data_IF_273763602064
#
_entry.id   IF_273763602064
#
_cell.length_a   1.000
_cell.length_b   1.000
_cell.length_c   1.000
_cell.angle_alpha   90.00
_cell.angle_beta   90.00
_cell.angle_gamma   90.00
#
_symmetry.space_group_name_H-M   'P 1'
#
loop_
_entity.id
_entity.type
_entity.pdbx_description
1 polymer ?
#
# COMPACT_ATOMS: atom_id res chain seq x y z
N UNK A 1 -17.90 15.06 6.73
CA UNK A 1 -17.53 13.85 7.51
C UNK A 1 -16.56 13.25 6.53
N UNK A 2 -15.08 13.56 7.11
CA UNK A 2 -13.96 12.91 6.86
C UNK A 2 -13.79 11.21 6.73
N UNK A 3 -13.16 10.39 5.39
CA UNK A 3 -13.25 9.23 5.70
C UNK A 3 -11.72 8.45 5.37
N UNK A 4 -11.90 7.62 6.59
CA UNK A 4 -10.44 7.14 6.85
C UNK A 4 -10.32 5.49 6.60
N UNK A 5 -9.66 5.17 5.56
CA UNK A 5 -9.72 4.07 4.78
C UNK A 5 -8.69 3.01 4.90
N UNK A 6 -9.06 2.08 5.17
CA UNK A 6 -7.58 1.30 5.12
C UNK A 6 -7.42 1.12 3.33
N UNK A 7 -6.37 1.28 2.69
CA UNK A 7 -5.64 1.42 1.59
C UNK A 7 -5.93 0.23 0.37
N UNK A 8 -5.70 -0.70 1.29
CA UNK A 8 -5.74 -2.34 0.68
C UNK A 8 -7.69 -2.63 0.53
N UNK A 9 -7.96 -1.71 0.92
CA UNK A 9 -9.76 -2.38 0.54
C UNK A 9 -9.83 -1.94 -0.83
N UNK A 10 -8.97 -0.70 -1.57
CA UNK A 10 -9.63 -0.52 -3.08
C UNK A 10 -8.28 -1.31 -4.13
N UNK A 11 -7.69 -2.04 -3.94
CA UNK A 11 -6.80 -3.29 -4.66
C UNK A 11 -6.70 -4.02 -3.92
N UNK A 12 -5.70 -5.50 -4.27
CA UNK A 12 -5.89 -6.34 -4.42
C UNK A 12 -4.66 -6.76 -3.69
N UNK A 13 -4.95 -7.51 -2.47
CA UNK A 13 -3.71 -7.95 -1.88
C UNK A 13 -3.15 -9.28 -1.79
N UNK A 14 -2.34 -9.68 -2.64
CA UNK A 14 -2.31 -10.77 -2.44
C UNK A 14 -1.27 -11.78 -1.25
N UNK A 15 -1.52 -13.30 -1.14
CA UNK A 15 -1.03 -13.58 -0.06
C UNK A 15 0.84 -13.22 -0.04
N UNK A 16 1.82 -13.59 0.84
CA UNK A 16 2.91 -13.29 1.17
C UNK A 16 3.55 -14.69 0.35
N UNK A 17 2.91 -15.54 -0.42
CA UNK A 17 3.65 -16.67 -0.78
C UNK A 17 3.95 -16.51 -2.65
N UNK A 18 3.18 -15.07 -3.11
CA UNK A 18 2.98 -14.82 -4.72
C UNK A 18 4.26 -14.20 -4.64
N UNK A 19 4.90 -13.41 -3.58
CA UNK A 19 6.03 -12.75 -3.75
C UNK A 19 7.05 -14.00 -3.56
N UNK A 20 7.08 -14.86 -2.95
CA UNK A 20 8.33 -15.51 -2.45
C UNK A 20 8.19 -16.53 -4.01
N UNK A 21 6.84 -16.60 -4.81
CA UNK A 21 7.04 -17.36 -5.95
C UNK A 21 7.61 -16.35 -6.79
N UNK A 22 7.75 -14.88 -6.72
CA UNK A 22 8.13 -14.65 -8.10
C UNK A 22 9.33 -14.19 -7.80
N UNK A 23 10.08 -14.40 -6.52
CA UNK A 23 11.52 -14.67 -6.45
C UNK A 23 12.23 -15.91 -6.92
N UNK A 24 11.41 -16.66 -5.96
CA UNK A 24 11.66 -18.43 -6.49
C UNK A 24 12.15 -18.38 -8.10
N UNK A 25 10.90 -17.77 -9.69
CA UNK A 25 11.16 -17.87 -9.92
C UNK A 25 12.39 -16.98 -10.75
N UNK A 26 12.83 -16.31 -10.33
CA UNK A 26 14.19 -15.14 -10.13
C UNK A 26 15.14 -15.90 -10.09
N UNK A 27 15.25 -17.02 -9.33
CA UNK A 27 16.34 -18.22 -9.11
C UNK A 27 16.57 -18.80 -9.64
N UNK A 28 15.37 -19.91 -9.96
CA UNK A 28 15.38 -21.05 -11.28
C UNK A 28 15.70 -20.49 -12.24
N UNK A 29 15.49 -18.72 -13.03
CA UNK A 29 15.85 -19.04 -14.46
C UNK A 29 17.39 -18.37 -14.27
N UNK A 30 17.40 -17.77 -13.24
CA UNK A 30 18.96 -17.11 -13.43
C UNK A 30 20.26 -17.70 -12.43
N UNK A 31 19.75 -18.12 -10.92
CA UNK A 31 20.85 -18.86 -10.30
C UNK A 31 21.19 -19.76 -11.31
N UNK A 32 22.60 -19.86 -11.80
CA UNK A 32 23.27 -21.08 -12.39
C UNK A 32 23.44 -22.12 -10.95
N UNK A 33 22.78 -23.29 -10.83
CA UNK A 33 23.73 -23.98 -9.76
C UNK A 33 25.11 -24.88 -10.18
N UNK A 34 25.56 -25.08 -8.98
CA UNK A 34 26.65 -25.73 -9.25
C UNK A 34 26.64 -27.02 -9.78
N UNK A 35 25.49 -27.93 -10.22
CA UNK A 35 25.15 -29.27 -10.46
C UNK A 35 23.80 -29.19 -11.94
N UNK A 36 24.95 -28.88 -13.03
CA UNK A 36 23.80 -29.27 -14.29
C UNK A 36 23.30 -30.43 -14.27
N UNK A 37 23.43 -31.45 -13.77
CA UNK A 37 23.05 -32.73 -14.02
C UNK A 37 21.71 -33.39 -13.99
N UNK A 38 20.86 -32.57 -12.80
CA UNK A 38 19.54 -32.78 -13.09
C UNK A 38 18.69 -31.72 -12.51
N UNK A 39 18.24 -30.72 -13.62
CA UNK A 39 17.98 -29.24 -13.40
C UNK A 39 16.80 -28.54 -12.78
N UNK A 40 15.72 -29.37 -13.35
CA UNK A 40 14.33 -28.39 -13.07
C UNK A 40 14.01 -28.90 -11.20
N UNK A 41 13.58 -30.28 -10.74
CA UNK A 41 13.19 -30.32 -9.62
C UNK A 41 14.29 -30.22 -8.37
N UNK A 42 15.25 -30.55 -8.49
CA UNK A 42 16.16 -29.89 -7.19
C UNK A 42 16.56 -28.74 -7.41
N UNK A 43 16.64 -28.03 -8.03
CA UNK A 43 17.09 -26.82 -8.77
C UNK A 43 15.92 -25.71 -7.84
N UNK A 44 14.57 -25.93 -7.86
CA UNK A 44 13.27 -25.41 -7.83
C UNK A 44 13.15 -25.76 -6.11
N UNK A 45 13.55 -27.05 -5.75
CA UNK A 45 13.58 -27.14 -4.11
C UNK A 45 14.43 -26.56 -3.59
N UNK A 46 15.75 -26.67 -4.09
CA UNK A 46 16.95 -25.88 -3.43
C UNK A 46 16.62 -24.38 -3.26
N UNK A 47 16.37 -23.95 -4.35
CA UNK A 47 16.56 -22.44 -4.45
C UNK A 47 14.99 -21.71 -3.70
N UNK A 48 13.76 -22.42 -2.93
CA UNK A 48 13.34 -21.86 -2.21
C UNK A 48 13.81 -22.40 -1.22
N UNK A 49 14.24 -23.27 -0.47
CA UNK A 49 15.45 -23.51 0.16
C UNK A 49 16.06 -22.38 0.62
N UNK A 50 16.59 -21.92 -0.28
CA UNK A 50 17.95 -20.94 -0.13
C UNK A 50 16.79 -19.22 0.02
N UNK A 51 15.84 -19.40 -0.46
CA UNK A 51 15.24 -18.07 -0.70
C UNK A 51 14.57 -17.69 0.91
N UNK A 52 13.67 -18.75 1.19
CA UNK A 52 13.42 -18.78 2.68
C UNK A 52 14.25 -18.64 3.48
N UNK A 53 15.43 -19.42 3.38
CA UNK A 53 16.86 -19.11 4.31
C UNK A 53 17.13 -17.45 4.23
N UNK A 54 17.56 -16.92 3.23
CA UNK A 54 17.60 -15.65 2.90
C UNK A 54 16.74 -14.73 3.51
N UNK A 55 15.34 -14.74 3.59
CA UNK A 55 14.20 -13.86 3.27
C UNK A 55 14.40 -14.07 5.28
N UNK A 56 14.50 -15.23 5.92
CA UNK A 56 14.86 -15.12 7.78
C UNK A 56 15.65 -14.98 7.70
N UNK A 57 17.15 -14.91 7.02
CA UNK A 57 18.22 -14.51 7.59
C UNK A 57 18.26 -12.92 7.89
N UNK A 58 17.73 -11.67 7.07
CA UNK A 58 17.49 -11.08 6.61
C UNK A 58 16.50 -10.11 7.07
N UNK A 59 15.48 -10.90 7.90
CA UNK A 59 14.08 -9.90 8.41
C UNK A 59 14.86 -8.60 8.90
N UNK A 60 15.11 -8.73 9.95
CA UNK A 60 15.64 -8.05 11.15
C UNK A 60 16.68 -7.22 10.62
N UNK A 61 17.46 -7.43 9.56
CA UNK A 61 18.05 -6.56 9.17
C UNK A 61 18.26 -5.85 8.08
N UNK A 62 16.75 -6.64 7.29
CA UNK A 62 17.04 -5.53 5.56
C UNK A 62 15.19 -5.57 5.41
N UNK A 63 14.42 -6.28 5.90
CA UNK A 63 12.87 -6.69 5.30
C UNK A 63 12.41 -5.80 6.48
N UNK A 64 11.85 -5.86 7.67
CA UNK A 64 12.25 -5.18 8.81
C UNK A 64 12.00 -3.43 8.91
N UNK A 65 13.06 -3.14 8.71
CA UNK A 65 13.93 -2.05 8.77
C UNK A 65 13.36 -1.17 6.73
N UNK A 66 13.41 -2.06 6.62
CA UNK A 66 12.63 -1.38 5.12
C UNK A 66 10.99 -1.21 5.10
N UNK A 67 10.41 -2.18 5.93
CA UNK A 67 9.01 -1.58 6.44
C UNK A 67 8.28 -0.59 7.08
N UNK A 68 9.87 -0.35 7.87
CA UNK A 68 9.21 0.41 8.99
C UNK A 68 10.28 2.05 8.73
N UNK A 69 10.38 2.19 7.89
CA UNK A 69 11.00 3.16 7.03
C UNK A 69 12.25 3.73 7.23
N UNK A 70 13.29 2.48 7.92
CA UNK A 70 14.20 3.14 8.58
C UNK A 70 15.85 2.59 7.31
N UNK A 71 15.27 2.32 6.25
CA UNK A 71 16.53 2.08 5.22
C UNK A 71 15.21 2.61 3.82
N UNK A 72 16.01 3.32 3.40
CA UNK A 72 15.26 3.93 1.92
C UNK A 72 15.26 3.27 1.00
N UNK A 73 14.22 3.09 -0.50
CA UNK A 73 13.90 1.98 -1.03
C UNK A 73 15.32 1.43 -2.06
N UNK A 74 15.90 2.36 -2.19
CA UNK A 74 17.62 2.59 -2.89
C UNK A 74 18.26 1.46 -2.24
N UNK A 75 18.43 1.63 -1.06
CA UNK A 75 19.24 1.61 -0.02
C UNK A 75 19.12 -0.34 0.23
N UNK A 76 17.48 -0.44 0.14
CA UNK A 76 17.00 -1.47 0.74
C UNK A 76 17.17 -2.63 -0.96
N UNK A 77 16.65 -2.37 -1.80
CA UNK A 77 16.94 -3.24 -3.27
C UNK A 77 18.16 -3.17 -3.60
N UNK A 78 19.11 -2.24 -3.09
CA UNK A 78 21.00 -2.61 -3.55
C UNK A 78 21.47 -3.77 -2.69
N UNK A 79 20.95 -3.81 -1.21
CA UNK A 79 20.88 -4.46 -0.29
C UNK A 79 20.28 -6.25 -0.92
N UNK A 80 19.34 -6.17 -0.94
CA UNK A 80 18.35 -6.79 -1.55
C UNK A 80 19.58 -7.87 -3.20
N UNK A 81 19.72 -6.75 -4.29
CA UNK A 81 21.10 -7.36 -4.99
C UNK A 81 22.10 -8.26 -4.52
N UNK A 82 22.65 -7.39 -3.47
CA UNK A 82 23.97 -8.16 -2.53
C UNK A 82 23.56 -10.03 -2.04
N UNK A 83 22.11 -9.94 -2.20
CA UNK A 83 22.03 -11.70 -1.48
C UNK A 83 21.81 -12.54 -2.89
N UNK A 84 21.04 -11.41 -4.17
CA UNK A 84 21.00 -12.20 -5.72
C UNK A 84 21.82 -11.78 -6.57
N UNK A 85 23.12 -12.01 -6.05
CA UNK A 85 23.98 -11.24 -6.45
C UNK A 85 24.62 -11.67 -7.74
N UNK A 86 24.44 -13.22 -8.03
CA UNK A 86 24.11 -13.68 -9.43
C UNK A 86 23.32 -12.96 -10.76
N UNK A 87 22.52 -12.07 -10.32
CA UNK A 87 22.32 -11.21 -11.30
C UNK A 87 22.63 -9.91 -11.92
N UNK A 88 23.82 -9.56 -11.23
CA UNK A 88 24.86 -8.23 -11.57
C UNK A 88 25.33 -8.88 -13.22
N UNK A 89 25.55 -10.39 -13.59
CA UNK A 89 26.04 -10.60 -14.61
C UNK A 89 25.16 -10.99 -16.05
N UNK A 90 24.19 -10.89 -15.65
CA UNK A 90 22.90 -11.49 -16.36
C UNK A 90 22.62 -10.62 -17.38
N UNK A 91 22.64 -11.57 -18.47
CA UNK A 91 22.24 -10.54 -20.07
C UNK A 91 20.88 -10.23 -19.97
N UNK A 92 20.26 -8.66 -20.03
CA UNK A 92 18.55 -8.96 -20.07
C UNK A 92 18.46 -9.95 -21.49
N UNK A 93 17.11 -10.10 -21.04
CA UNK A 93 16.39 -11.36 -21.92
C UNK A 93 15.25 -9.82 -22.52
N UNK A 94 15.72 -9.94 -23.84
CA UNK A 94 14.71 -8.48 -24.58
C UNK A 94 13.61 -8.73 -24.24
N UNK A 95 12.65 -9.68 -24.47
CA UNK A 95 10.88 -9.57 -23.95
C UNK A 95 10.74 -8.91 -22.16
N UNK A 96 11.52 -10.11 -21.80
CA UNK A 96 11.40 -9.16 -20.11
C UNK A 96 11.93 -8.03 -19.82
N UNK A 97 12.89 -7.65 -20.36
CA UNK A 97 13.28 -6.22 -20.33
C UNK A 97 12.02 -5.01 -20.71
N UNK A 98 11.72 -5.29 -21.97
CA UNK A 98 10.53 -4.68 -22.03
C UNK A 98 8.99 -5.02 -21.77
N UNK A 99 8.96 -5.81 -20.93
CA UNK A 99 7.69 -6.00 -19.78
C UNK A 99 7.67 -5.20 -18.78
N UNK A 100 9.29 -5.67 -18.14
CA UNK A 100 9.70 -4.45 -17.04
C UNK A 100 9.59 -2.88 -17.07
N UNK A 101 10.18 -2.69 -18.48
CA UNK A 101 10.09 -1.11 -18.69
C UNK A 101 8.78 -0.96 -18.78
N UNK A 102 7.37 -1.78 -18.90
CA UNK A 102 6.13 -1.11 -19.47
C UNK A 102 5.92 -0.93 -18.06
N UNK A 103 5.89 -1.39 -16.63
CA UNK A 103 5.54 -1.53 -15.73
C UNK A 103 5.50 -0.08 -14.57
N UNK A 104 6.36 0.82 -15.19
CA UNK A 104 6.61 2.24 -14.63
C UNK A 104 7.10 1.78 -13.20
N UNK A 105 8.00 1.44 -13.27
CA UNK A 105 9.42 0.46 -11.99
C UNK A 105 10.16 1.94 -11.28
N UNK A 106 10.21 2.01 -10.12
CA UNK A 106 11.36 2.87 -9.57
C UNK A 106 12.38 2.88 -10.01
N UNK A 107 12.97 1.52 -10.40
CA UNK A 107 14.51 1.03 -10.80
C UNK A 107 14.73 1.05 -12.37
N UNK A 108 15.87 1.65 -12.66
CA UNK A 108 16.41 1.88 -14.64
C UNK A 108 17.23 0.35 -14.29
N UNK A 109 17.55 0.00 -13.75
CA UNK A 109 19.09 -1.60 -13.99
C UNK A 109 18.28 -2.72 -14.48
N UNK A 110 18.12 -3.60 -14.86
CA UNK A 110 17.48 -4.97 -15.13
C UNK A 110 17.27 -5.77 -13.85
N UNK A 111 18.54 -5.76 -13.52
CA UNK A 111 19.11 -6.90 -12.00
C UNK A 111 17.89 -6.77 -10.84
N UNK A 112 17.55 -5.13 -10.61
CA UNK A 112 17.01 -4.43 -9.75
C UNK A 112 15.49 -4.07 -10.15
N UNK A 113 14.98 -3.68 -11.34
CA UNK A 113 13.66 -4.28 -11.77
C UNK A 113 13.23 -5.59 -11.48
N UNK A 114 13.79 -6.24 -11.20
CA UNK A 114 13.43 -7.49 -11.89
C UNK A 114 13.17 -8.06 -9.92
N UNK A 115 14.07 -8.35 -9.57
CA UNK A 115 13.83 -7.81 -7.94
C UNK A 115 12.31 -6.55 -7.24
N UNK A 116 12.51 -5.97 -7.38
CA UNK A 116 11.86 -5.21 -7.18
C UNK A 116 10.47 -5.30 -7.72
N UNK A 117 10.27 -5.97 -9.04
CA UNK A 117 8.94 -6.18 -9.73
C UNK A 117 8.56 -7.73 -8.68
N UNK A 118 9.19 -8.26 -8.72
CA UNK A 118 9.28 -9.72 -7.67
C UNK A 118 8.51 -9.32 -6.12
N UNK A 119 9.30 -8.44 -5.44
CA UNK A 119 8.58 -7.85 -4.35
C UNK A 119 6.92 -6.75 -4.45
N UNK A 120 6.84 -6.38 -5.04
CA UNK A 120 5.55 -5.71 -5.88
C UNK A 120 4.64 -6.98 -6.16
N UNK A 121 5.14 -8.13 -6.20
CA UNK A 121 4.19 -9.06 -7.46
C UNK A 121 2.40 -9.29 -6.02
N UNK A 122 3.13 -9.24 -5.00
CA UNK A 122 1.57 -9.28 -3.80
C UNK A 122 0.81 -8.16 -4.29
N UNK A 123 1.01 -6.59 -5.03
CA UNK A 123 -0.13 -5.91 -4.91
C UNK A 123 -0.56 -6.10 -6.60
N UNK A 124 -1.68 -6.07 -6.33
CA UNK A 124 -2.28 -6.03 -7.81
C UNK A 124 -3.87 -5.71 -7.82
N UNK A 125 -4.49 -5.06 -9.30
CA UNK A 125 -5.78 -5.16 -9.00
C UNK A 125 -6.88 -5.69 -9.21
N UNK A 126 -7.95 -5.91 -8.20
CA UNK A 126 -9.15 -6.74 -8.08
C UNK A 126 -10.35 -5.89 -8.90
N UNK A 127 -10.81 -6.82 -10.27
CA UNK A 127 -11.70 -6.28 -10.95
C UNK A 127 -12.95 -6.10 -9.97
N UNK A 128 -13.27 -6.68 -8.94
CA UNK A 128 -14.42 -6.68 -8.11
C UNK A 128 -14.75 -5.05 -7.30
N UNK A 129 -13.43 -4.56 -7.26
CA UNK A 129 -13.44 -3.10 -6.52
C UNK A 129 -13.41 -2.12 -7.18
N UNK A 130 -12.99 -2.57 -8.44
CA UNK A 130 -13.51 -1.27 -10.04
C UNK A 130 -14.29 0.30 -9.19
N UNK A 131 -15.02 0.02 -8.40
CA UNK A 131 -16.28 1.12 -8.34
C UNK A 131 -15.66 1.12 -7.41
N UNK A 132 -15.00 0.85 -5.89
CA UNK A 132 -14.97 1.24 -4.60
C UNK A 132 -14.23 2.74 -4.61
N UNK A 133 -13.18 3.30 -5.53
CA UNK A 133 -12.66 4.28 -5.26
C UNK A 133 -13.88 5.33 -5.59
N UNK A 134 -14.61 5.04 -6.86
CA UNK A 134 -15.64 5.75 -6.72
C UNK A 134 -16.87 6.28 -6.22
N UNK A 135 -16.97 5.29 -5.32
CA UNK A 135 -17.87 5.20 -4.59
C UNK A 135 -17.36 6.18 -2.85
N UNK A 136 -16.18 6.08 -2.75
CA UNK A 136 -16.02 7.01 -1.67
C UNK A 136 -15.62 8.28 -2.09
N UNK A 137 -15.52 8.41 -3.31
CA UNK A 137 -15.26 9.90 -4.17
C UNK A 137 -16.74 10.19 -3.78
N UNK A 138 -17.88 10.35 -4.39
CA UNK A 138 -19.25 10.23 -4.42
C UNK A 138 -19.60 10.71 -3.28
N UNK A 139 -19.49 9.45 -2.09
CA UNK A 139 -19.84 9.75 -0.74
C UNK A 139 -19.48 11.11 -0.22
N UNK A 140 -17.89 11.12 -0.39
CA UNK A 140 -17.35 12.58 0.10
C UNK A 140 -18.04 14.26 -0.72
N UNK A 141 -18.15 13.64 -1.41
CA UNK A 141 -19.23 14.90 -2.58
C UNK A 141 -20.87 14.97 -1.90
N UNK A 142 -21.25 13.83 -1.35
CA UNK A 142 -22.68 14.31 -0.66
C UNK A 142 -22.30 14.88 0.48
N UNK A 143 -21.56 15.16 1.38
CA UNK A 143 -21.48 15.79 2.41
C UNK A 143 -21.58 16.70 2.32
N UNK A 144 -21.59 17.38 1.63
CA UNK A 144 -21.86 19.26 0.97
C UNK A 144 -23.69 19.52 1.07
N UNK A 145 -24.31 18.42 0.66
CA UNK A 145 -25.75 18.61 0.29
C UNK A 145 -26.69 18.59 1.83
N UNK A 146 -26.03 18.14 2.84
CA UNK A 146 -27.00 18.44 3.97
C UNK A 146 -26.45 19.52 4.69
N UNK A 147 -25.85 20.63 4.00
CA UNK A 147 -25.35 21.81 5.09
C UNK A 147 -26.04 22.95 4.18
N UNK A 148 -27.37 23.02 4.04
CA UNK A 148 -27.63 24.23 3.59
C UNK A 148 -27.60 25.16 4.55
N UNK A 149 -27.39 26.46 4.41
CA UNK A 149 -27.50 28.34 4.51
C UNK A 149 -26.28 28.96 4.41
N UNK A 150 -25.97 29.50 3.22
CA UNK A 150 -25.21 31.04 3.13
C UNK A 150 -23.54 30.90 3.06
N UNK A 151 -23.38 31.25 1.71
CA UNK A 151 -22.68 32.41 1.46
C UNK A 151 -21.54 32.14 0.49
N UNK A 152 -21.66 32.66 -0.90
CA UNK A 152 -20.89 33.12 -1.70
C UNK A 152 -20.89 32.28 -2.99
N UNK A 153 -20.87 32.94 -4.30
CA UNK A 153 -20.76 32.29 -5.66
C UNK A 153 -19.49 31.62 -5.80
N UNK A 154 -18.20 31.81 -5.26
CA UNK A 154 -16.78 31.26 -6.13
C UNK A 154 -16.23 30.32 -4.58
N UNK A 155 -16.94 29.73 -3.84
CA UNK A 155 -16.35 28.40 -3.33
C UNK A 155 -16.51 27.20 -4.09
N UNK A 156 -15.63 26.73 -4.43
CA UNK A 156 -15.37 25.16 -4.92
C UNK A 156 -15.83 24.02 -4.20
N UNK A 157 -16.88 23.41 -4.49
CA UNK A 157 -17.75 22.17 -3.41
C UNK A 157 -16.55 21.84 -2.33
N UNK A 158 -16.66 21.89 -1.45
CA UNK A 158 -15.64 21.40 0.02
C UNK A 158 -16.27 19.72 0.12
N UNK A 159 -15.49 19.16 -0.70
CA UNK A 159 -15.45 17.85 -0.63
C UNK A 159 -14.83 17.01 0.63
N UNK A 160 -15.55 16.09 1.54
CA UNK A 160 -15.00 15.55 2.69
C UNK A 160 -13.74 14.51 2.28
N UNK A 161 -12.67 15.32 2.98
CA UNK A 161 -11.61 14.20 2.71
C UNK A 161 -11.27 13.49 3.11
N UNK A 162 -10.45 12.43 1.95
CA UNK A 162 -10.52 10.72 2.11
C UNK A 162 -9.01 10.52 2.61
N UNK A 163 -8.77 9.69 3.75
CA UNK A 163 -7.81 9.72 4.01
C UNK A 163 -6.83 7.89 4.11
N UNK A 164 -6.31 7.45 3.40
CA UNK A 164 -5.98 6.13 3.02
C UNK A 164 -4.98 5.59 4.02
N UNK A 165 -5.01 4.77 4.71
CA UNK A 165 -4.44 4.52 5.69
C UNK A 165 -3.35 3.14 5.53
N UNK A 166 -2.02 2.87 5.24
CA UNK A 166 -1.49 1.48 4.94
C UNK A 166 -0.16 1.39 5.55
N UNK A 167 -0.24 0.22 6.23
CA UNK A 167 1.14 -0.86 6.43
C UNK A 167 1.25 -1.25 5.61
N UNK A 168 2.68 -0.46 4.70
CA UNK A 168 3.04 -1.07 3.70
C UNK A 168 4.49 -0.08 3.66
N UNK A 169 5.10 -0.30 2.23
CA UNK A 169 6.02 0.31 1.89
C UNK A 169 6.00 1.15 0.68
N UNK A 170 7.27 2.05 0.42
CA UNK A 170 7.38 2.68 -0.72
C UNK A 170 7.09 2.37 -2.17
N UNK A 171 7.69 1.39 -2.23
CA UNK A 171 7.58 0.65 -3.80
C UNK A 171 6.39 0.14 -3.99
N UNK A 172 5.69 -0.88 -2.74
CA UNK A 172 4.06 -1.02 -2.92
C UNK A 172 3.63 -0.01 -3.06
N UNK A 173 3.88 1.10 -2.25
CA UNK A 173 2.77 2.20 -2.82
C UNK A 173 3.19 3.03 -4.16
N UNK A 174 4.04 2.91 -4.38
CA UNK A 174 4.16 3.42 -6.21
C UNK A 174 3.35 2.50 -7.15
N UNK A 175 3.33 1.04 -6.94
CA UNK A 175 2.97 0.26 -7.67
C UNK A 175 0.99 0.01 -7.34
N UNK A 176 0.61 0.77 -6.31
CA UNK A 176 -0.55 1.08 -6.21
C UNK A 176 -1.18 2.29 -6.96
N UNK A 177 -0.19 3.39 -6.41
CA UNK A 177 -0.34 4.35 -7.41
C UNK A 177 -0.45 4.33 -8.71
N UNK A 178 -0.02 3.57 -9.66
CA UNK A 178 -0.01 2.95 -11.14
C UNK A 178 -1.13 2.58 -11.28
N UNK A 179 -1.71 1.73 -10.70
CA UNK A 179 -2.94 0.40 -10.65
C UNK A 179 -3.53 1.74 -10.71
N UNK A 180 -3.46 2.74 -9.90
CA UNK A 180 -4.95 3.45 -9.51
C UNK A 180 -4.97 4.62 -10.39
N UNK A 181 -3.81 4.75 -11.10
CA UNK A 181 -3.68 5.68 -12.18
C UNK A 181 -4.54 5.14 -13.66
N UNK A 182 -4.10 3.90 -13.64
CA UNK A 182 -4.25 3.43 -14.48
C UNK A 182 -5.98 3.06 -14.87
N UNK A 183 -6.27 2.71 -14.04
CA UNK A 183 -7.92 2.07 -13.53
C UNK A 183 -8.90 3.08 -13.43
N UNK A 184 -8.36 3.98 -12.87
CA UNK A 184 -9.43 5.52 -12.61
C UNK A 184 -8.56 6.38 -13.57
N UNK A 185 -8.43 6.86 -15.15
CA UNK A 185 -8.09 7.50 -15.69
C UNK A 185 -9.11 9.16 -15.15
N UNK A 186 -10.12 9.08 -15.08
CA UNK A 186 -11.51 10.30 -15.22
C UNK A 186 -10.64 11.16 -13.65
N UNK A 187 -9.91 10.05 -12.42
CA UNK A 187 -9.63 10.91 -11.67
C UNK A 187 -8.09 11.74 -11.78
N UNK A 188 -7.67 13.04 -11.43
CA UNK A 188 -6.82 13.76 -11.47
C UNK A 188 -5.82 13.87 -10.46
N UNK A 189 -4.86 12.25 -10.47
CA UNK A 189 -4.18 12.35 -9.85
C UNK A 189 -2.55 13.01 -10.18
N UNK A 190 -2.27 13.36 -8.77
CA UNK A 190 -1.24 14.26 -8.95
C UNK A 190 0.43 13.26 -10.04
N UNK A 191 0.92 13.88 -10.97
CA UNK A 191 2.22 13.32 -11.91
C UNK A 191 2.97 13.28 -10.80
N UNK A 192 3.24 14.29 -10.02
CA UNK A 192 4.80 13.86 -9.12
C UNK A 192 4.23 13.95 -7.58
N UNK A 193 3.94 12.99 -7.20
CA UNK A 193 3.92 12.18 -5.41
C UNK A 193 5.04 12.29 -4.91
N UNK A 194 5.44 12.60 -3.87
CA UNK A 194 6.36 12.37 -3.12
C UNK A 194 6.43 11.20 -2.37
N UNK A 195 6.30 9.97 -2.22
CA UNK A 195 6.15 8.87 -0.94
C UNK A 195 7.32 8.50 -0.33
N UNK A 196 8.72 8.81 -0.56
CA UNK A 196 10.10 8.75 -0.30
C UNK A 196 9.48 8.75 1.24
N UNK A 197 10.75 7.80 1.62
CA UNK A 197 11.00 7.10 3.10
C UNK A 197 11.66 8.53 3.93
N UNK A 198 10.61 9.46 4.16
CA UNK A 198 11.14 10.60 4.75
C UNK A 198 10.44 10.82 6.52
N UNK A 199 11.23 11.51 7.64
CA UNK A 199 10.97 11.52 9.22
C UNK A 199 9.51 12.72 9.03
N UNK A 200 8.40 12.56 8.09
CA UNK A 200 7.65 13.68 7.64
C UNK A 200 6.32 12.87 7.99
N UNK A 201 5.03 13.59 9.09
CA UNK A 201 4.24 12.74 9.81
C UNK A 201 3.01 13.63 9.06
N UNK A 202 3.40 14.26 7.71
CA UNK A 202 2.11 14.63 7.22
C UNK A 202 1.38 13.75 6.07
N UNK A 203 0.08 13.57 5.73
CA UNK A 203 -0.49 13.12 4.76
C UNK A 203 -0.19 13.27 3.48
N UNK A 204 0.10 12.24 2.64
CA UNK A 204 0.44 12.54 1.24
C UNK A 204 -0.23 13.18 0.40
N UNK A 205 -0.92 14.00 -0.45
CA UNK A 205 -2.10 14.43 -1.10
C UNK A 205 -1.45 13.66 -2.35
N UNK A 206 -2.47 13.16 -2.99
CA UNK A 206 -2.55 11.94 -4.24
C UNK A 206 -3.30 12.54 -5.47
N UNK A 207 -4.34 12.60 -5.01
CA UNK A 207 -5.40 13.69 -5.98
C UNK A 207 -6.29 14.37 -4.92
N UNK A 208 -6.95 15.98 -5.58
CA UNK A 208 -7.57 16.85 -5.02
C UNK A 208 -8.68 16.09 -3.78
N UNK A 209 -8.32 16.74 -2.35
CA UNK A 209 -8.96 15.71 -1.18
C UNK A 209 -8.65 14.49 -0.66
N UNK A 210 -7.84 14.06 -1.69
CA UNK A 210 -7.81 12.30 -1.21
C UNK A 210 -6.04 12.36 -0.55
N UNK A 211 -6.17 11.74 0.23
CA UNK A 211 -4.28 11.44 1.21
C UNK A 211 -3.92 10.03 1.45
N UNK A 212 -2.77 9.72 1.79
CA UNK A 212 -1.81 8.76 1.98
C UNK A 212 -1.40 9.35 3.66
N UNK A 213 -1.89 8.05 4.23
CA UNK A 213 -0.99 7.72 5.24
C UNK A 213 -0.91 6.80 5.69
N UNK A 214 1.11 6.53 5.56
CA UNK A 214 2.24 5.69 5.51
C UNK A 214 2.45 5.51 6.38
N UNK A 215 2.27 4.44 7.18
CA UNK A 215 3.03 3.69 8.57
C UNK A 215 4.55 4.00 8.53
N UNK A 216 5.46 3.79 7.74
CA UNK A 216 6.88 4.37 7.59
C UNK A 216 7.26 5.81 7.64
N UNK A 217 6.57 6.45 7.20
CA UNK A 217 6.86 8.16 7.12
C UNK A 217 6.62 8.43 8.45
N UNK A 218 5.46 7.87 9.32
CA UNK A 218 5.20 8.00 10.86
C UNK A 218 5.42 7.33 11.83
N UNK A 219 6.53 6.36 11.22
CA UNK A 219 6.76 5.28 11.96
C UNK A 219 5.57 4.96 13.44
N UNK A 220 4.51 4.60 12.72
CA UNK A 220 3.81 3.97 13.70
C UNK A 220 3.11 3.05 12.25
N UNK A 221 2.76 1.97 12.99
CA UNK A 221 1.86 0.93 12.46
C UNK A 221 0.17 1.25 12.55
N UNK A 222 -0.72 0.69 11.97
CA UNK A 222 -2.18 0.47 12.17
C UNK A 222 -2.99 0.88 13.54
N UNK A 223 -2.53 -0.31 14.22
CA UNK A 223 -2.80 -0.69 15.37
C UNK A 223 -1.45 -0.38 16.54
N UNK A 224 -2.02 -0.49 17.68
CA UNK A 224 -1.12 -0.39 18.59
C UNK A 224 -0.50 -1.76 19.14
N UNK A 225 -0.94 -2.86 19.00
CA UNK A 225 -0.18 -3.79 18.95
C UNK A 225 0.81 -4.39 17.97
N UNK A 226 1.04 -3.94 16.74
CA UNK A 226 1.50 -3.98 15.58
C UNK A 226 2.51 -3.14 16.07
N UNK A 227 2.62 -2.08 16.54
CA UNK A 227 3.56 -1.17 16.87
C UNK A 227 4.60 -2.04 18.00
N UNK A 228 3.69 -2.26 18.98
CA UNK A 228 4.24 -2.98 20.52
C UNK A 228 5.40 -4.20 20.10
N UNK A 229 4.87 -4.93 18.59
CA UNK A 229 6.08 -6.21 18.65
C UNK A 229 7.10 -5.27 17.90
N UNK A 230 7.64 -4.22 17.42
CA UNK A 230 8.57 -3.62 16.96
C UNK A 230 8.88 -2.15 18.26
N UNK A 231 8.02 -1.64 18.93
CA UNK A 231 8.76 -0.43 20.00
C UNK A 231 7.52 -1.20 21.33
N UNK A 232 7.74 -1.80 21.95
CA UNK A 232 7.14 -2.46 23.18
C UNK A 232 6.81 -1.18 24.08
N UNK A 233 7.36 0.04 23.52
CA UNK A 233 7.25 1.43 24.68
C UNK A 233 6.05 1.89 23.62
N UNK A 234 5.52 1.95 22.62
CA UNK A 234 4.67 2.41 21.92
C UNK A 234 3.60 2.25 22.50
N UNK A 235 2.62 3.25 22.55
CA UNK A 235 1.45 3.49 23.29
C UNK A 235 0.25 4.29 22.19
N UNK A 236 0.81 4.46 20.67
CA UNK A 236 -0.08 5.04 19.88
C UNK A 236 0.17 4.51 18.58
N UNK A 237 -0.90 3.97 17.81
CA UNK A 237 -1.49 3.76 16.75
C UNK A 237 -1.03 5.30 15.83
N UNK A 238 -1.04 4.58 13.87
CA UNK A 238 -1.47 5.39 13.28
C UNK A 238 -2.62 6.10 13.27
N UNK A 239 -4.05 5.12 13.40
CA UNK A 239 -5.13 5.54 13.45
C UNK A 239 -5.40 6.52 14.49
N UNK A 240 -4.67 6.07 15.87
CA UNK A 240 -5.03 6.98 17.04
C UNK A 240 -4.19 8.54 16.37
N UNK A 241 -3.39 8.59 16.13
CA UNK A 241 -2.41 9.42 15.61
C UNK A 241 -3.04 10.66 14.82
N UNK A 242 -3.82 10.33 13.96
CA UNK A 242 -4.66 10.75 13.16
C UNK A 242 -5.83 11.04 13.45
N UNK A 243 -6.23 10.77 14.37
CA UNK A 243 -7.30 11.14 14.79
C UNK A 243 -7.34 12.42 16.25
N UNK A 244 -6.26 11.65 16.74
CA UNK A 244 -6.00 12.37 18.10
C UNK A 244 -4.98 13.64 18.25
N UNK A 245 -3.89 13.64 16.95
CA UNK A 245 -3.07 14.51 16.44
C UNK A 245 -3.17 15.50 15.29
N UNK A 246 -3.03 14.52 13.87
CA UNK A 246 -2.95 15.24 12.96
C UNK A 246 -4.56 15.52 12.85
N UNK A 247 -5.70 15.14 12.94
CA UNK A 247 -6.70 15.71 12.63
C UNK A 247 -7.63 16.29 13.79
N UNK A 248 -7.05 16.73 14.76
CA UNK A 248 -7.71 17.37 15.95
C UNK A 248 -8.91 18.39 15.88
N UNK A 249 -8.92 18.90 14.70
CA UNK A 249 -9.83 20.24 14.95
C UNK A 249 -11.12 18.99 14.12
N UNK A 250 -11.57 18.24 13.82
CA UNK A 250 -12.38 17.18 13.36
C UNK A 250 -12.66 16.76 14.71
N UNK A 251 -14.23 16.87 15.32
CA UNK A 251 -14.63 16.21 16.13
C UNK A 251 -15.01 14.69 15.91
N UNK A 252 -14.14 13.48 16.87
CA UNK A 252 -14.41 12.63 16.85
C UNK A 252 -15.45 11.42 16.63
N UNK A 253 -16.42 12.22 16.52
CA UNK A 253 -17.76 12.16 16.20
C UNK A 253 -18.19 12.13 14.56
N UNK A 254 -17.41 13.03 13.83
CA UNK A 254 -17.22 13.22 12.76
C UNK A 254 -16.52 12.24 11.76
N UNK A 255 -15.31 11.31 12.08
CA UNK A 255 -14.87 10.45 11.76
C UNK A 255 -15.67 9.15 11.10
N UNK A 256 -15.34 8.23 9.56
CA UNK A 256 -15.72 7.13 9.16
C UNK A 256 -14.92 6.43 9.31
N UNK A 257 -14.94 5.19 9.79
CA UNK A 257 -13.57 4.29 9.31
C UNK A 257 -14.17 3.21 8.22
N UNK A 258 -13.52 2.84 7.51
CA UNK A 258 -13.73 1.74 6.47
C UNK A 258 -12.42 0.85 6.56
N UNK A 259 -12.46 -0.49 6.82
CA UNK A 259 -11.59 -1.19 6.52
C UNK A 259 -11.82 -3.00 6.40
N UNK A 260 -10.83 -3.81 6.02
CA UNK A 260 -11.21 -5.17 5.92
C UNK A 260 -11.20 -5.90 6.82
N UNK A 261 -9.94 -5.37 7.67
CA UNK A 261 -9.08 -6.10 8.73
C UNK A 261 -10.16 -5.34 10.50
N UNK A 262 -10.24 -6.36 10.95
CA UNK A 262 -11.13 -6.39 11.64
C UNK A 262 -10.16 -5.51 13.01
N UNK A 263 -8.57 -5.31 13.31
CA UNK A 263 -7.97 -5.12 14.10
C UNK A 263 -7.51 -3.81 13.70
N UNK A 264 -8.10 -3.02 12.82
CA UNK A 264 -8.25 -1.51 12.76
C UNK A 264 -8.83 -0.94 13.36
N UNK A 265 -10.58 -1.59 12.83
CA UNK A 265 -11.62 -1.85 13.54
C UNK A 265 -11.93 -1.20 15.02
N UNK A 266 -11.44 -2.21 15.70
CA UNK A 266 -11.10 -2.22 17.01
C UNK A 266 -10.28 -1.10 17.58
N UNK A 267 -9.18 -0.91 16.49
CA UNK A 267 -8.28 0.32 16.71
C UNK A 267 -9.28 1.71 17.08
N UNK A 268 -10.12 1.94 15.79
CA UNK A 268 -10.64 2.82 15.61
C UNK A 268 -11.97 2.75 16.87
N UNK A 269 -12.43 1.95 17.44
CA UNK A 269 -13.09 2.46 18.86
C UNK A 269 -12.25 3.16 19.80
N UNK A 270 -10.90 2.14 19.94
CA UNK A 270 -9.99 2.33 21.39
C UNK A 270 -9.82 4.37 20.72
N UNK A 271 -9.81 4.41 19.68
CA UNK A 271 -9.03 5.64 19.21
C UNK A 271 -10.92 6.70 19.63
N UNK A 272 -11.96 6.17 20.44
CA UNK A 272 -13.42 6.82 20.06
C UNK A 272 -14.48 7.21 19.51
N UNK A 273 -13.76 7.07 18.43
CA UNK A 273 -14.72 6.90 16.85
C UNK A 273 -16.11 5.97 17.28
N UNK A 274 -17.44 6.45 17.32
CA UNK A 274 -18.60 5.72 17.10
C UNK A 274 -18.77 4.40 16.62
N UNK A 275 -18.75 3.50 16.59
CA UNK A 275 -19.37 2.00 16.09
C UNK A 275 -20.08 2.29 14.99
N UNK A 276 -21.07 3.14 14.85
CA UNK A 276 -22.10 3.72 13.90
C UNK A 276 -21.23 4.16 12.88
N UNK A 277 -20.50 4.61 12.75
CA UNK A 277 -19.08 5.55 12.44
C UNK A 277 -18.45 4.38 11.70
N UNK A 278 -17.84 2.68 11.97
CA UNK A 278 -17.36 1.82 11.70
C UNK A 278 -17.91 0.77 10.85
N UNK A 279 -17.15 0.56 10.18
CA UNK A 279 -17.89 -0.29 8.66
C UNK A 279 -16.51 -1.48 8.06
N UNK A 280 -17.16 -2.66 8.27
CA UNK A 280 -16.42 -3.25 7.46
C UNK A 280 -16.35 -3.06 5.72
N UNK A 281 -15.43 -2.97 5.15
CA UNK A 281 -15.28 -2.69 3.68
C UNK A 281 -16.24 -3.60 2.64
N UNK A 282 -16.59 -4.54 2.97
CA UNK A 282 -16.81 -5.55 2.38
C UNK A 282 -18.62 -5.24 2.44
N UNK A 283 -19.47 -4.76 3.42
CA UNK A 283 -20.52 -4.57 3.37
C UNK A 283 -20.54 -2.86 3.29
N UNK A 284 -19.77 -2.19 3.55
CA UNK A 284 -19.98 -0.96 2.96
C UNK A 284 -20.06 -0.76 1.57
N UNK A 285 -19.19 -1.19 0.84
CA UNK A 285 -18.84 -1.19 -0.71
C UNK A 285 -19.92 -1.85 -1.00
N UNK A 286 -20.17 -2.87 -0.65
CA UNK A 286 -21.73 -3.83 -1.22
C UNK A 286 -22.70 -2.45 -1.35
N UNK A 287 -23.46 -2.20 0.17
CA UNK A 287 -23.93 -0.90 -0.11
C UNK A 287 -23.94 0.28 -1.05
N UNK A 288 -23.11 0.61 -0.69
CA UNK A 288 -22.60 2.24 -1.62
C UNK A 288 -22.76 1.86 -3.44
N UNK A 289 -22.32 0.91 -3.54
CA UNK A 289 -22.35 0.06 -4.86
C UNK A 289 -23.70 0.39 -5.35
N UNK A 290 -24.39 -0.61 -4.82
CA UNK A 290 -26.05 -1.30 -5.09
C UNK A 290 -26.54 0.63 -4.99
N UNK A 291 -26.23 1.40 -4.01
CA UNK A 291 -27.12 2.91 -4.38
C UNK A 291 -26.98 3.59 -5.98
N UNK A 292 -25.29 3.82 -5.93
CA UNK A 292 -25.38 4.33 -7.22
C UNK A 292 -25.26 3.53 -8.27
N UNK A 293 -25.64 2.36 -8.32
CA UNK A 293 -26.13 1.75 -9.32
C UNK A 293 -27.61 1.98 -9.60
N UNK A 294 -28.38 2.61 -8.51
CA UNK A 294 -29.97 3.33 -8.64
C UNK A 294 -30.08 4.28 -9.21
N UNK A 295 -28.73 5.49 -9.20
CA UNK A 295 -29.10 6.05 -9.48
C UNK A 295 -28.25 7.05 -11.32
N UNK A 296 -27.95 5.39 -11.63
CA UNK A 296 -27.94 5.64 -13.15
C UNK A 296 -29.12 5.25 -13.70
#
# INVERSE_FOLDING_TARGET
MPLIVNLSAIHALKPISTCVRSFEDICDRYSTGYFSCCSSFFQSWTNYAWLMYQLGRNDSKLIQPYRLGKLTTGQFLERLLKIFSFLNDVTPEERVLEELKSKQLYSDTFAIMLLENAWNSQIGWDESKADYLLALIHEAERGDLNVEVSHGADSEPKRDPIYFIANTNELHVLQILNILRKEYPSINFYRTIDVSIKESKEPVEIAPGIFLCLSYRYQLFKTQEENQTVDPSSTMSLLNYLVTKQLKEVPVSEFRVISQHQDDLVEALRAGIDADNIYQSQDYFAAQTANMRKMK
#
